data_IF_063935105567
#
_entry.id   IF_063935105567
#
_cell.length_a   1.000
_cell.length_b   1.000
_cell.length_c   1.000
_cell.angle_alpha   90.00
_cell.angle_beta   90.00
_cell.angle_gamma   90.00
#
_symmetry.space_group_name_H-M   'P 1'
#
loop_
_entity.id
_entity.type
_entity.pdbx_description
1 polymer ?
#
# COMPACT_ATOMS: atom_id res chain seq x y z
N UNK A 1 8.32 10.86 -19.48
CA UNK A 1 7.57 11.24 -18.51
C UNK A 1 7.63 10.59 -16.96
N UNK A 2 8.64 11.07 -16.06
CA UNK A 2 8.68 10.20 -15.16
C UNK A 2 7.62 10.40 -13.91
N UNK A 3 6.97 9.41 -13.72
CA UNK A 3 5.80 9.27 -12.63
C UNK A 3 6.82 9.51 -11.55
N UNK A 4 6.48 10.82 -10.70
CA UNK A 4 7.10 11.17 -9.59
C UNK A 4 6.50 9.95 -8.40
N UNK A 5 5.26 9.59 -8.74
CA UNK A 5 4.38 8.17 -7.86
C UNK A 5 5.26 6.83 -7.46
N UNK A 6 5.94 6.90 -8.56
CA UNK A 6 7.02 5.08 -9.15
C UNK A 6 7.98 5.47 -8.42
N UNK A 7 8.81 6.77 -8.60
CA UNK A 7 9.98 7.00 -7.72
C UNK A 7 9.89 7.49 -6.69
N UNK A 8 8.80 7.71 -5.98
CA UNK A 8 8.32 7.60 -4.36
C UNK A 8 8.52 6.33 -4.51
N UNK A 9 8.05 5.72 -4.43
CA UNK A 9 7.56 4.31 -4.37
C UNK A 9 8.85 3.32 -4.35
N UNK A 10 9.63 4.06 -5.08
CA UNK A 10 11.49 3.10 -5.10
C UNK A 10 12.26 3.79 -3.90
N UNK A 11 11.79 4.47 -3.29
CA UNK A 11 12.67 4.72 -1.53
C UNK A 11 11.85 3.73 -0.79
N UNK A 12 11.11 2.95 -0.45
CA UNK A 12 10.97 2.45 0.35
C UNK A 12 11.66 0.83 0.28
N UNK A 13 11.84 0.81 1.45
CA UNK A 13 13.00 -0.65 1.42
C UNK A 13 11.86 -1.55 0.95
N UNK A 14 12.79 -2.30 -0.09
CA UNK A 14 12.50 -3.90 -0.90
C UNK A 14 11.31 -3.54 -2.02
N UNK A 15 11.27 -2.63 -2.08
CA UNK A 15 10.41 -2.13 -3.45
C UNK A 15 11.57 -2.27 -4.74
N UNK A 16 11.14 -2.48 -5.32
CA UNK A 16 11.97 -3.01 -6.94
C UNK A 16 11.46 -1.93 -8.35
N UNK A 17 11.79 -1.22 -8.92
CA UNK A 17 11.28 -0.69 -10.19
C UNK A 17 9.69 -1.60 -11.02
N UNK A 18 9.82 -3.03 -10.79
CA UNK A 18 8.78 -3.41 -11.57
C UNK A 18 7.66 -3.58 -10.27
N UNK A 19 8.15 -4.11 -9.20
CA UNK A 19 7.21 -3.75 -7.75
C UNK A 19 6.42 -2.26 -8.32
N UNK A 20 7.08 -1.04 -8.13
CA UNK A 20 6.47 0.21 -8.72
C UNK A 20 5.53 0.56 -9.19
N UNK A 21 5.77 0.07 -10.96
CA UNK A 21 5.39 0.30 -11.86
C UNK A 21 4.11 -0.47 -11.90
N UNK A 22 4.05 -1.58 -10.85
CA UNK A 22 3.09 -2.72 -10.98
C UNK A 22 1.77 -2.13 -9.69
N UNK A 23 2.43 -1.20 -8.85
CA UNK A 23 1.82 -0.50 -7.86
C UNK A 23 0.43 0.48 -8.47
N UNK A 24 1.58 1.54 -9.34
CA UNK A 24 1.07 2.70 -9.89
C UNK A 24 0.34 2.31 -11.51
N UNK A 25 0.13 1.03 -12.13
CA UNK A 25 -0.85 0.74 -12.68
C UNK A 25 -1.87 0.57 -12.05
N UNK A 26 -2.18 0.20 -10.83
CA UNK A 26 -3.40 -0.50 -10.15
C UNK A 26 -3.64 0.90 -9.52
N UNK A 27 -2.75 1.63 -9.16
CA UNK A 27 -3.45 2.80 -8.32
C UNK A 27 -2.42 4.13 -8.54
N UNK A 28 -2.51 4.62 -9.57
CA UNK A 28 -1.87 5.71 -10.40
C UNK A 28 -1.97 6.75 -9.43
N UNK A 29 -2.25 6.98 -8.39
CA UNK A 29 -2.03 8.19 -6.98
C UNK A 29 -2.00 7.57 -6.00
N UNK A 30 -1.05 8.16 -5.01
CA UNK A 30 -1.10 7.95 -3.60
C UNK A 30 -2.47 7.63 -2.55
N UNK A 31 -3.38 8.96 -3.34
CA UNK A 31 -4.92 9.01 -3.13
C UNK A 31 -5.92 8.06 -3.44
N UNK A 32 -5.30 7.54 -4.69
CA UNK A 32 -6.22 5.88 -5.13
C UNK A 32 -5.73 4.81 -4.46
N UNK A 33 -4.31 5.07 -4.06
CA UNK A 33 -3.91 3.81 -3.19
C UNK A 33 -4.01 3.71 -1.71
N UNK A 34 -4.54 4.87 -1.07
CA UNK A 34 -5.10 5.15 0.11
C UNK A 34 -5.98 4.82 0.25
N UNK A 35 -6.89 5.08 -0.70
CA UNK A 35 -8.84 4.80 -0.64
C UNK A 35 -8.29 3.47 -0.86
N UNK A 36 -7.45 2.73 -1.19
CA UNK A 36 -8.08 1.03 -1.44
C UNK A 36 -7.65 -0.02 -0.58
N UNK A 37 -6.19 0.58 0.95
CA UNK A 37 -6.15 0.04 2.05
C UNK A 37 -8.04 0.68 2.88
N UNK A 38 -7.99 1.78 3.03
CA UNK A 38 -9.14 2.10 3.82
C UNK A 38 -10.63 1.01 3.24
N UNK A 39 -10.63 0.16 2.37
CA UNK A 39 -11.86 0.23 1.62
C UNK A 39 -11.64 -1.31 2.26
N UNK A 40 -10.63 -1.97 3.03
CA UNK A 40 -10.12 -3.01 3.30
C UNK A 40 -10.48 -3.23 4.71
N UNK A 41 -10.82 -1.93 5.46
CA UNK A 41 -11.09 -1.69 7.01
C UNK A 41 -12.72 -1.88 7.06
N UNK A 42 -13.43 -2.13 7.71
CA UNK A 42 -14.66 -2.68 7.72
C UNK A 42 -15.46 -0.84 8.38
N UNK A 43 -16.24 -0.54 7.16
CA UNK A 43 -17.04 0.50 7.06
C UNK A 43 -17.58 1.32 8.74
N UNK A 44 -17.91 0.21 9.59
CA UNK A 44 -18.56 0.62 10.54
C UNK A 44 -17.16 1.22 11.66
N UNK A 45 -15.95 1.41 11.24
CA UNK A 45 -14.83 1.98 12.47
C UNK A 45 -14.16 2.77 11.56
N UNK A 46 -14.62 3.34 10.45
CA UNK A 46 -14.11 4.87 9.71
C UNK A 46 -14.67 5.81 11.06
N UNK A 47 -13.99 6.37 11.83
CA UNK A 47 -14.06 7.42 12.79
C UNK A 47 -13.61 6.99 14.54
N UNK A 48 -13.08 5.53 14.75
CA UNK A 48 -12.52 4.98 16.02
C UNK A 48 -10.92 5.13 15.69
N UNK A 49 -9.60 4.80 16.41
CA UNK A 49 -8.86 4.70 16.27
C UNK A 49 -8.37 3.22 16.27
N UNK A 50 -9.50 2.20 16.01
CA UNK A 50 -9.49 0.75 16.07
C UNK A 50 -9.79 0.35 14.67
N UNK A 51 -8.06 0.44 13.98
CA UNK A 51 -8.17 -0.52 13.21
C UNK A 51 -8.30 -2.23 13.69
N UNK A 52 -8.96 -3.06 13.75
CA UNK A 52 -8.70 -4.29 14.31
C UNK A 52 -7.31 -4.59 13.69
N UNK A 53 -6.90 -5.91 14.31
CA UNK A 53 -5.10 -6.28 13.91
C UNK A 53 -5.65 -7.17 12.94
N UNK A 54 -7.13 -7.49 12.57
CA UNK A 54 -7.22 -8.25 11.08
C UNK A 54 -7.14 -7.37 10.00
N UNK A 55 -7.55 -6.45 10.27
CA UNK A 55 -8.04 -5.18 9.28
C UNK A 55 -6.24 -4.91 8.73
N UNK A 56 -5.32 -4.77 9.78
CA UNK A 56 -4.16 -4.56 9.33
C UNK A 56 -3.32 -5.67 8.36
N UNK A 57 -3.92 -6.83 8.84
CA UNK A 57 -2.49 -7.65 8.38
C UNK A 57 -3.32 -7.64 6.96
N UNK A 58 -4.40 -7.78 6.81
CA UNK A 58 -5.57 -7.73 5.44
C UNK A 58 -4.36 -6.56 4.20
N UNK A 59 -4.67 -5.07 5.15
CA UNK A 59 -4.14 -4.08 4.84
C UNK A 59 -2.31 -4.52 3.89
N UNK A 60 -1.45 -4.91 4.85
CA UNK A 60 0.30 -4.91 4.92
C UNK A 60 0.23 -6.09 3.85
N UNK A 61 -0.79 -7.35 3.27
CA UNK A 61 -0.98 -8.34 2.36
C UNK A 61 -1.65 -7.64 0.72
N UNK A 62 -2.31 -6.51 0.79
CA UNK A 62 -3.33 -6.34 0.02
C UNK A 62 -2.21 -5.97 -1.58
N UNK A 63 -1.10 -5.49 -1.54
CA UNK A 63 -0.52 -5.46 -2.99
C UNK A 63 0.36 -6.97 -3.59
N UNK A 64 0.47 -7.89 -2.33
CA UNK A 64 1.52 -9.13 -2.42
C UNK A 64 -0.01 -9.72 -3.34
N UNK A 65 -0.87 -9.55 -2.41
CA UNK A 65 -2.28 -10.60 -3.09
C UNK A 65 -2.79 -9.49 -4.46
N UNK A 66 -2.22 -9.00 -4.69
CA UNK A 66 -2.40 -7.82 -6.30
C UNK A 66 -1.60 -7.77 -7.30
N UNK A 67 -0.83 -8.62 -7.37
CA UNK A 67 0.84 -8.21 -8.09
C UNK A 67 1.75 -9.45 -7.34
N UNK A 68 2.12 -10.28 -8.86
CA UNK A 68 3.19 -11.04 -8.24
C UNK A 68 4.45 -10.63 -8.05
N UNK A 69 4.58 -9.18 -8.56
CA UNK A 69 5.72 -8.77 -8.72
C UNK A 69 6.22 -7.63 -7.93
N UNK A 70 4.81 -7.74 -6.31
CA UNK A 70 5.16 -7.24 -4.94
C UNK A 70 4.93 -7.99 -4.30
N UNK A 71 6.74 -8.45 -3.40
CA UNK A 71 7.02 -9.40 -2.38
C UNK A 71 6.45 -8.97 -1.36
N UNK A 72 6.19 -9.79 0.02
CA UNK A 72 5.36 -8.85 1.14
C UNK A 72 5.73 -8.06 1.93
N UNK A 73 7.42 -8.08 1.82
CA UNK A 73 7.89 -6.64 2.34
C UNK A 73 8.00 -5.83 1.83
N UNK A 74 7.86 -5.48 0.59
CA UNK A 74 7.43 -4.49 0.22
C UNK A 74 6.40 -3.67 -0.07
N UNK A 75 4.90 -4.95 -0.11
CA UNK A 75 3.58 -4.49 0.36
C UNK A 75 3.43 -3.99 1.83
N UNK A 76 4.39 -4.75 2.52
CA UNK A 76 4.02 -4.08 3.84
C UNK A 76 4.53 -2.27 4.20
N UNK A 77 5.92 -2.34 3.20
CA UNK A 77 6.92 -1.15 3.77
C UNK A 77 6.17 -0.59 3.13
N UNK A 78 5.06 -0.60 1.98
CA UNK A 78 4.33 0.68 1.33
C UNK A 78 3.58 1.10 2.55
N UNK A 79 2.25 -0.12 3.00
CA UNK A 79 1.33 0.00 4.05
C UNK A 79 2.15 1.50 4.89
N UNK A 80 3.34 1.18 5.62
CA UNK A 80 3.53 1.66 6.61
C UNK A 80 3.72 3.35 6.00
N UNK A 81 4.67 3.10 4.75
CA UNK A 81 5.04 4.57 4.50
C UNK A 81 3.37 5.81 4.05
N UNK A 82 2.02 4.38 4.02
CA UNK A 82 1.32 5.89 4.02
C UNK A 82 0.17 5.71 5.26
N UNK A 83 0.75 4.93 6.34
CA UNK A 83 0.30 5.83 7.06
C UNK A 83 1.12 6.23 8.56
N UNK A 84 2.34 6.33 8.00
CA UNK A 84 3.15 6.75 8.90
C UNK A 84 3.52 6.17 9.62
N UNK A 85 3.68 5.03 9.90
CA UNK A 85 4.16 3.87 11.03
C UNK A 85 5.88 3.44 10.75
N UNK A 86 6.71 4.51 11.75
CA UNK A 86 8.21 4.15 11.61
C UNK A 86 8.32 2.72 12.40
#
# INVERSE_FOLDING_TARGET
>A
MSDIFALQLMQVPQVTEEAALAVTSLYPTLLSLAKAYTMLVSPLLIGTDVTSDGDKRAQEKMLKNKSDMVNAGASKNIFKLIWAEG
#
